data_IF_574798283430
#
_entry.id   IF_574798283430
#
_cell.length_a   1.000
_cell.length_b   1.000
_cell.length_c   1.000
_cell.angle_alpha   90.00
_cell.angle_beta   90.00
_cell.angle_gamma   90.00
#
_symmetry.space_group_name_H-M   'P 1'
#
loop_
_entity.id
_entity.type
_entity.pdbx_description
1 polymer ?
#
# COMPACT_ATOMS: atom_id res chain seq x y z
N UNK A 1 -26.75 54.01 13.73
CA UNK A 1 -25.57 53.76 12.75
C UNK A 1 -24.55 52.38 12.47
N UNK A 2 -24.86 51.00 12.46
CA UNK A 2 -24.24 49.91 12.55
C UNK A 2 -23.46 49.64 11.56
N UNK A 3 -22.22 49.65 12.21
CA UNK A 3 -20.88 49.33 11.19
C UNK A 3 -20.69 47.78 10.98
N UNK A 4 -20.95 47.46 9.45
CA UNK A 4 -20.50 45.74 9.37
C UNK A 4 -19.30 45.88 8.84
N UNK A 5 -19.04 45.48 10.09
CA UNK A 5 -17.58 44.60 9.81
C UNK A 5 -17.69 43.70 8.73
N UNK A 6 -17.02 43.50 7.68
CA UNK A 6 -16.59 42.23 6.39
C UNK A 6 -15.77 42.18 6.98
N UNK A 7 -15.14 40.90 7.55
CA UNK A 7 -14.03 39.61 7.59
C UNK A 7 -14.01 39.29 6.04
N UNK A 8 -12.94 40.08 5.35
CA UNK A 8 -11.98 39.62 4.52
C UNK A 8 -11.50 38.37 5.02
N UNK A 9 -11.56 37.31 4.84
CA UNK A 9 -10.66 36.10 5.32
C UNK A 9 -9.66 36.06 3.74
N UNK A 10 -8.48 36.04 4.65
CA UNK A 10 -7.51 35.72 3.73
C UNK A 10 -7.56 34.37 2.69
N UNK A 11 -6.75 34.46 1.28
CA UNK A 11 -7.24 33.30 0.98
C UNK A 11 -6.41 32.68 1.56
N UNK A 12 -6.23 31.58 1.64
CA UNK A 12 -5.27 30.02 2.22
C UNK A 12 -4.60 30.16 0.98
N UNK A 13 -3.64 30.35 0.89
CA UNK A 13 -2.60 29.81 -0.36
C UNK A 13 -2.24 28.33 0.24
N UNK A 14 -3.02 27.56 -0.68
CA UNK A 14 -2.98 26.36 -0.85
C UNK A 14 -1.13 25.67 -1.19
N UNK A 15 -0.36 25.05 -0.28
CA UNK A 15 0.74 25.02 0.44
C UNK A 15 1.74 23.92 -1.84
N UNK A 16 2.40 24.36 -1.67
CA UNK A 16 3.32 23.94 -2.78
C UNK A 16 3.83 22.52 -2.90
N UNK A 17 3.56 21.74 -3.23
CA UNK A 17 4.38 20.64 -3.82
C UNK A 17 5.48 20.03 -4.90
N UNK A 18 6.66 19.70 -4.80
CA UNK A 18 7.39 19.41 -6.18
C UNK A 18 7.26 18.47 -6.39
N UNK A 19 6.95 18.02 -7.73
CA UNK A 19 7.01 16.71 -8.21
C UNK A 19 8.07 16.18 -8.67
N UNK A 20 8.82 15.03 -7.64
CA UNK A 20 10.36 14.39 -7.66
C UNK A 20 10.42 13.58 -8.70
N UNK A 21 9.39 13.12 -9.03
CA UNK A 21 9.06 12.02 -10.19
C UNK A 21 9.37 10.38 -9.73
N UNK A 22 9.59 9.62 -10.65
CA UNK A 22 9.73 8.10 -10.45
C UNK A 22 10.85 7.80 -9.66
N UNK A 23 10.88 6.97 -8.62
CA UNK A 23 11.75 6.31 -8.39
C UNK A 23 11.73 5.03 -7.29
N UNK A 24 12.60 4.23 -7.13
CA UNK A 24 12.96 3.38 -6.13
C UNK A 24 13.54 2.55 -5.02
N UNK A 25 13.09 2.19 -4.65
CA UNK A 25 13.24 2.22 -3.34
C UNK A 25 15.04 1.52 -3.37
N UNK A 26 15.78 1.56 -2.27
CA UNK A 26 16.96 0.54 -2.07
C UNK A 26 18.10 1.08 -2.97
N UNK A 27 19.41 0.64 -2.58
CA UNK A 27 20.44 1.22 -3.59
C UNK A 27 20.98 0.88 -4.69
N UNK A 28 21.72 0.97 -5.26
CA UNK A 28 21.69 0.93 -7.11
C UNK A 28 22.11 -0.71 -7.45
N UNK A 29 23.12 -1.78 -6.14
CA UNK A 29 23.07 -2.91 -6.21
C UNK A 29 21.94 -3.64 -6.30
N UNK A 30 21.26 -3.28 -4.94
CA UNK A 30 19.64 -4.10 -4.97
C UNK A 30 18.66 -3.50 -6.21
N UNK A 31 18.86 -3.00 -6.94
CA UNK A 31 17.64 -2.28 -7.63
C UNK A 31 17.31 -3.29 -8.63
N UNK A 32 18.52 -3.62 -9.65
CA UNK A 32 18.52 -4.82 -10.71
C UNK A 32 17.66 -5.57 -9.96
N UNK A 33 18.32 -6.38 -9.43
CA UNK A 33 17.49 -7.81 -8.72
C UNK A 33 16.26 -7.72 -7.43
N UNK A 34 15.87 -6.39 -7.57
CA UNK A 34 14.44 -6.43 -7.06
C UNK A 34 13.30 -5.98 -7.95
N UNK A 35 13.69 -5.18 -8.65
CA UNK A 35 12.71 -5.08 -9.81
C UNK A 35 13.15 -4.77 -11.53
N UNK A 36 13.38 -6.07 -11.66
CA UNK A 36 14.08 -6.78 -13.29
C UNK A 36 13.20 -6.46 -14.33
N UNK A 37 11.91 -6.94 -14.14
CA UNK A 37 10.83 -6.50 -15.14
C UNK A 37 10.08 -4.69 -14.94
N UNK A 38 10.03 -4.18 -13.59
CA UNK A 38 9.72 -2.96 -13.78
C UNK A 38 10.82 -2.10 -14.55
N UNK A 39 12.21 -2.45 -14.63
CA UNK A 39 13.08 -1.81 -14.96
C UNK A 39 13.86 -2.22 -17.06
N UNK A 40 12.79 -3.61 -16.92
CA UNK A 40 12.90 -3.78 -18.28
C UNK A 40 11.93 -2.74 -19.15
N UNK A 41 10.39 -2.56 -18.54
CA UNK A 41 9.43 -1.68 -18.76
C UNK A 41 10.09 -0.07 -19.30
N UNK A 42 10.54 0.33 -17.94
CA UNK A 42 11.56 1.50 -17.81
C UNK A 42 12.62 1.98 -19.32
N UNK A 43 13.57 1.28 -19.65
CA UNK A 43 14.22 0.53 -20.79
C UNK A 43 13.12 0.62 -21.81
N UNK A 44 12.11 -0.01 -22.54
CA UNK A 44 11.32 -0.31 -23.42
C UNK A 44 10.74 1.00 -23.55
N UNK A 45 10.14 1.73 -22.70
CA UNK A 45 10.06 3.28 -22.65
C UNK A 45 10.53 4.53 -23.37
N UNK A 46 11.94 4.12 -22.76
CA UNK A 46 12.91 5.13 -23.13
C UNK A 46 13.38 4.95 -24.24
N UNK A 47 13.57 3.41 -24.93
CA UNK A 47 13.69 3.05 -26.54
C UNK A 47 12.83 3.49 -27.45
N UNK A 48 11.44 3.63 -27.01
CA UNK A 48 9.81 4.58 -27.72
C UNK A 48 9.80 6.01 -27.64
N UNK A 49 11.65 6.64 -27.31
CA UNK A 49 11.44 8.30 -27.32
C UNK A 49 10.75 8.86 -25.83
N UNK A 50 9.83 8.04 -24.95
CA UNK A 50 9.20 8.27 -23.64
C UNK A 50 9.65 8.27 -22.00
N UNK A 51 9.63 8.30 -20.98
CA UNK A 51 9.96 8.03 -19.71
C UNK A 51 8.65 7.23 -18.93
N UNK A 52 9.40 7.00 -17.93
CA UNK A 52 7.69 6.65 -16.44
C UNK A 52 7.54 8.48 -15.95
N UNK A 53 8.76 9.18 -16.11
CA UNK A 53 8.50 10.29 -15.13
C UNK A 53 7.73 11.20 -16.49
N UNK A 54 7.60 11.09 -17.74
CA UNK A 54 7.16 12.25 -18.59
C UNK A 54 5.50 11.28 -18.75
N UNK A 55 5.03 9.99 -18.76
CA UNK A 55 4.15 9.52 -18.46
C UNK A 55 3.35 9.60 -17.55
N UNK A 56 3.80 9.97 -15.96
CA UNK A 56 3.33 10.06 -14.71
C UNK A 56 3.17 11.87 -14.87
N UNK A 57 3.56 12.65 -15.24
CA UNK A 57 3.73 13.96 -15.52
C UNK A 57 2.27 14.49 -16.60
N UNK A 58 2.24 13.63 -17.12
CA UNK A 58 0.90 14.42 -18.56
C UNK A 58 -0.54 13.35 -17.39
N UNK A 59 -0.21 12.37 -16.90
CA UNK A 59 -1.45 11.92 -16.16
C UNK A 59 -2.13 13.29 -15.12
N UNK A 60 -0.18 13.48 -14.00
CA UNK A 60 -0.90 14.15 -12.99
C UNK A 60 -1.07 15.75 -13.77
N UNK A 61 -1.14 16.26 -15.01
CA UNK A 61 -1.51 17.55 -15.54
C UNK A 61 -2.92 17.51 -15.81
N UNK A 62 -3.88 16.57 -15.84
CA UNK A 62 -4.99 16.35 -15.81
C UNK A 62 -5.86 16.02 -15.13
N UNK A 63 -4.99 15.84 -13.91
CA UNK A 63 -5.78 15.20 -12.36
C UNK A 63 -5.90 16.30 -11.31
N UNK A 64 -7.03 16.73 -11.06
CA UNK A 64 -7.38 17.87 -10.14
C UNK A 64 -7.00 17.20 -8.60
N UNK A 65 -6.20 18.49 -8.38
CA UNK A 65 -5.76 18.00 -6.61
C UNK A 65 -6.32 19.63 -6.12
N UNK A 66 -7.12 19.15 -4.74
CA UNK A 66 -7.69 20.38 -4.26
C UNK A 66 -6.99 21.10 -2.78
N UNK A 67 -6.01 19.96 -2.20
CA UNK A 67 -5.28 20.18 -1.24
C UNK A 67 -4.55 20.80 -1.30
N UNK A 68 -3.77 20.62 -2.24
CA UNK A 68 -2.19 21.30 -2.67
C UNK A 68 -2.09 21.90 -4.17
N UNK A 69 -1.10 22.83 -4.17
CA UNK A 69 -1.01 22.99 -6.17
C UNK A 69 0.54 21.95 -6.15
N UNK A 70 0.37 21.42 -7.03
CA UNK A 70 1.77 20.56 -7.66
C UNK A 70 2.12 21.03 -8.77
N UNK A 71 3.59 21.16 -8.73
CA UNK A 71 4.41 21.54 -9.55
C UNK A 71 5.22 20.76 -10.00
N UNK A 72 5.35 20.85 -11.49
CA UNK A 72 6.18 19.76 -12.31
C UNK A 72 7.40 20.44 -12.36
N UNK A 73 8.70 20.31 -12.28
CA UNK A 73 9.71 21.07 -12.32
C UNK A 73 10.80 20.58 -11.66
N UNK A 74 12.46 21.09 -12.09
CA UNK A 74 13.70 20.19 -11.72
C UNK A 74 13.80 20.44 -10.22
N UNK A 75 13.84 19.31 -9.42
CA UNK A 75 14.28 19.63 -8.05
C UNK A 75 15.39 20.25 -7.46
N UNK A 76 16.25 20.78 -8.24
CA UNK A 76 17.60 21.90 -8.27
C UNK A 76 16.35 22.93 -7.94
N UNK A 77 15.41 23.55 -8.09
CA UNK A 77 15.20 24.56 -7.73
C UNK A 77 14.31 24.76 -6.77
N UNK A 78 14.33 23.23 -5.51
CA UNK A 78 14.09 23.52 -4.23
C UNK A 78 15.18 23.74 -3.50
N UNK A 79 16.45 23.83 -4.48
CA UNK A 79 17.78 24.15 -3.08
C UNK A 79 17.38 25.54 -2.62
N UNK A 80 17.52 26.11 -1.47
CA UNK A 80 17.68 27.54 -0.62
C UNK A 80 16.06 27.85 -0.92
N UNK A 81 15.13 27.35 -0.46
CA UNK A 81 13.94 27.37 0.06
C UNK A 81 13.77 26.91 1.46
N UNK A 82 12.67 28.32 2.03
CA UNK A 82 12.33 27.99 3.86
C UNK A 82 11.39 26.80 3.75
N UNK A 83 10.89 26.12 2.80
CA UNK A 83 9.39 25.06 2.92
C UNK A 83 9.84 24.35 1.32
N UNK A 84 10.23 23.29 1.19
CA UNK A 84 10.92 22.51 -0.11
C UNK A 84 10.23 21.31 -0.57
N UNK A 85 8.70 20.69 0.30
CA UNK A 85 7.77 19.96 0.43
C UNK A 85 7.75 19.26 -1.33
N UNK A 86 8.54 18.22 -1.44
CA UNK A 86 8.16 16.87 -2.79
C UNK A 86 7.63 15.89 -2.32
N UNK A 87 7.15 14.98 -3.44
CA UNK A 87 6.38 13.97 -3.52
C UNK A 87 6.96 13.07 -4.86
N UNK A 88 7.23 12.11 -4.44
CA UNK A 88 7.53 11.18 -5.57
C UNK A 88 6.62 9.93 -5.43
N UNK A 89 6.58 9.15 -6.74
CA UNK A 89 5.95 7.71 -6.54
C UNK A 89 7.30 6.99 -6.62
N UNK A 90 7.40 6.05 -5.96
CA UNK A 90 8.28 5.24 -5.11
C UNK A 90 7.66 3.86 -5.47
N UNK A 91 8.53 3.21 -6.12
CA UNK A 91 8.69 1.59 -6.07
C UNK A 91 9.33 0.87 -4.71
N UNK A 92 8.48 0.03 -4.13
CA UNK A 92 8.88 -0.32 -3.09
C UNK A 92 9.42 -2.06 -3.24
N UNK A 93 8.46 -2.58 -3.76
CA UNK A 93 8.56 -3.83 -3.86
C UNK A 93 7.86 -4.65 -5.81
N UNK A 94 8.93 -5.24 -6.26
CA UNK A 94 8.16 -6.03 -7.69
C UNK A 94 8.70 -7.56 -6.99
N UNK A 95 7.22 -8.81 -7.09
CA UNK A 95 6.69 -9.63 -7.36
C UNK A 95 6.48 -10.03 -8.50
N UNK A 96 7.25 -10.87 -9.29
CA UNK A 96 6.97 -11.79 -10.58
C UNK A 96 7.19 -13.60 -10.18
N UNK A 97 6.52 -13.79 -10.14
CA UNK A 97 6.53 -15.68 -9.99
C UNK A 97 5.58 -16.72 -10.50
N UNK A 98 6.00 -17.40 -10.64
CA UNK A 98 5.53 -18.81 -11.69
C UNK A 98 5.72 -19.91 -10.80
N UNK A 99 4.42 -20.83 -10.33
CA UNK A 99 4.69 -22.06 -9.95
C UNK A 99 3.65 -22.73 -10.72
N UNK A 100 4.36 -24.28 -10.59
CA UNK A 100 3.82 -25.68 -11.13
C UNK A 100 2.43 -25.68 -10.37
N UNK A 101 1.56 -26.05 -10.97
CA UNK A 101 -0.14 -26.86 -10.28
C UNK A 101 -0.43 -27.49 -11.00
N UNK A 102 -0.51 -28.63 -10.65
CA UNK A 102 -1.04 -30.08 -10.91
C UNK A 102 0.05 -29.71 -12.73
N UNK A 103 -1.12 -30.18 -13.38
CA UNK A 103 -0.27 -29.21 -14.99
C UNK A 103 -0.86 -28.30 -15.53
N UNK A 104 -0.76 -27.16 -14.46
CA UNK A 104 -1.38 -25.80 -14.87
C UNK A 104 0.33 -24.99 -14.13
N UNK A 105 0.11 -24.06 -14.64
CA UNK A 105 0.84 -22.64 -14.02
C UNK A 105 0.08 -21.37 -13.44
N UNK A 106 0.58 -21.52 -11.77
CA UNK A 106 0.02 -20.23 -11.48
C UNK A 106 1.11 -19.06 -11.79
N UNK A 107 0.38 -18.01 -12.17
CA UNK A 107 1.26 -16.80 -12.21
C UNK A 107 0.41 -15.73 -11.33
N UNK A 108 1.63 -14.97 -10.31
CA UNK A 108 1.09 -13.97 -9.78
C UNK A 108 2.65 -13.19 -9.78
N UNK A 109 1.81 -11.71 -9.96
CA UNK A 109 2.89 -10.65 -10.22
C UNK A 109 2.02 -9.40 -9.11
N UNK A 110 3.07 -8.86 -8.45
CA UNK A 110 2.64 -7.71 -7.07
C UNK A 110 3.49 -6.57 -7.59
N UNK A 111 2.82 -5.44 -7.88
CA UNK A 111 3.73 -4.46 -7.80
C UNK A 111 3.46 -3.45 -6.57
N UNK A 112 4.15 -2.64 -5.69
CA UNK A 112 3.81 -2.28 -4.55
C UNK A 112 4.91 -0.71 -5.21
N UNK A 113 4.16 0.05 -4.33
CA UNK A 113 4.77 1.35 -4.70
C UNK A 113 4.46 2.50 -3.75
N UNK A 114 4.51 3.47 -3.64
CA UNK A 114 3.73 4.70 -2.65
C UNK A 114 3.84 6.07 -3.04
N UNK A 115 2.88 6.85 -3.08
CA UNK A 115 2.99 8.23 -2.79
C UNK A 115 4.18 8.55 -1.71
N UNK A 116 4.92 9.23 -2.08
CA UNK A 116 5.91 9.38 -0.79
C UNK A 116 6.24 11.14 -0.60
N UNK A 117 5.73 11.67 0.36
CA UNK A 117 5.72 13.23 0.51
C UNK A 117 6.89 13.34 1.51
N UNK A 118 8.15 13.73 1.38
CA UNK A 118 9.51 14.18 2.04
C UNK A 118 9.67 16.09 2.09
N UNK A 119 10.49 16.37 3.28
CA UNK A 119 10.75 17.99 3.18
C UNK A 119 12.20 17.63 2.22
N UNK A 120 12.42 18.18 1.72
CA UNK A 120 13.22 18.13 0.65
C UNK A 120 14.83 18.87 1.75
N UNK A 121 15.08 19.69 2.35
CA UNK A 121 15.44 20.44 3.45
C UNK A 121 16.67 19.50 4.69
N UNK A 122 15.50 18.80 4.66
CA UNK A 122 16.01 17.52 6.18
C UNK A 122 16.03 16.17 5.66
N UNK A 123 15.95 15.85 4.12
CA UNK A 123 15.72 15.05 3.62
C UNK A 123 14.77 13.97 4.69
N UNK A 124 13.85 14.32 5.37
CA UNK A 124 12.53 13.83 6.53
C UNK A 124 11.56 13.59 5.83
N UNK A 125 10.63 12.16 5.82
CA UNK A 125 9.38 11.53 5.08
C UNK A 125 8.48 12.38 5.84
N UNK A 126 7.69 13.22 5.63
CA UNK A 126 6.24 13.63 5.75
C UNK A 126 5.20 12.68 6.08
N UNK A 127 5.02 11.60 5.11
CA UNK A 127 3.43 11.28 4.45
C UNK A 127 3.96 10.31 3.43
N UNK A 128 3.41 8.95 3.61
CA UNK A 128 3.55 7.79 2.98
C UNK A 128 1.86 7.17 2.48
N UNK A 129 1.47 6.87 1.44
CA UNK A 129 0.48 6.57 0.97
C UNK A 129 0.81 5.17 0.20
N UNK A 130 0.60 4.27 1.09
CA UNK A 130 1.08 2.85 -0.13
C UNK A 130 0.08 2.49 -0.66
N UNK A 131 0.01 2.22 -2.50
CA UNK A 131 -0.25 1.32 -3.56
C UNK A 131 -0.15 0.27 -3.90
N UNK A 132 -1.14 -0.41 -4.47
CA UNK A 132 -0.69 -1.88 -4.35
C UNK A 132 -1.33 -2.56 -5.92
N UNK A 133 -1.20 -3.01 -6.60
CA UNK A 133 -1.49 -3.67 -7.92
C UNK A 133 -1.36 -4.82 -8.14
N UNK A 134 -1.88 -5.74 -8.66
CA UNK A 134 -1.90 -7.57 -8.34
C UNK A 134 -2.52 -8.25 -9.42
N UNK A 135 -1.95 -8.98 -9.87
CA UNK A 135 -2.13 -9.88 -11.22
C UNK A 135 -2.20 -10.84 -10.73
N UNK A 136 -3.28 -12.03 -10.76
CA UNK A 136 -3.30 -13.64 -10.61
C UNK A 136 -4.11 -14.16 -11.74
N UNK A 137 -3.27 -15.13 -12.31
CA UNK A 137 -4.13 -16.00 -13.33
C UNK A 137 -3.23 -17.67 -13.73
N UNK A 138 -3.98 -18.06 -13.90
CA UNK A 138 -3.42 -19.62 -14.35
C UNK A 138 -3.79 -20.13 -16.01
N UNK A 139 -2.08 -20.37 -16.32
CA UNK A 139 -1.42 -20.39 -17.29
C UNK A 139 -1.53 -22.19 -17.67
N UNK A 140 -1.76 -22.88 -19.40
CA UNK A 140 -1.55 -23.91 -19.32
C UNK A 140 -0.31 -24.46 -19.80
N UNK A 141 0.92 -23.43 -19.38
CA UNK A 141 2.25 -23.38 -19.98
C UNK A 141 3.12 -21.88 -19.12
N UNK A 142 4.22 -22.57 -19.05
CA UNK A 142 5.19 -21.69 -18.64
C UNK A 142 4.93 -20.00 -19.09
N UNK A 143 4.90 -18.97 -18.06
CA UNK A 143 5.17 -17.81 -18.98
C UNK A 143 6.18 -17.31 -19.65
N UNK A 144 6.18 -16.74 -20.89
CA UNK A 144 7.19 -16.35 -21.53
C UNK A 144 7.71 -14.93 -21.17
N UNK A 145 8.85 -14.57 -21.17
CA UNK A 145 9.00 -13.57 -21.07
C UNK A 145 8.68 -12.28 -21.84
N UNK A 146 8.18 -12.54 -23.01
CA UNK A 146 7.04 -11.42 -23.61
C UNK A 146 5.54 -10.99 -22.80
N UNK A 147 5.13 -12.51 -22.45
CA UNK A 147 3.75 -12.49 -21.58
C UNK A 147 4.33 -11.41 -20.78
N UNK A 148 4.97 -11.64 -19.42
CA UNK A 148 5.68 -11.39 -17.98
C UNK A 148 5.93 -9.77 -18.83
N UNK A 149 6.68 -9.04 -19.23
CA UNK A 149 6.48 -8.05 -19.82
C UNK A 149 5.18 -7.40 -19.85
N UNK A 150 4.62 -7.86 -20.85
CA UNK A 150 2.83 -7.25 -20.87
C UNK A 150 2.18 -6.97 -20.18
N UNK A 151 2.15 -8.14 -18.47
CA UNK A 151 1.56 -8.21 -17.80
C UNK A 151 2.21 -7.25 -17.17
N UNK A 152 3.55 -7.08 -16.26
CA UNK A 152 3.74 -5.91 -15.90
C UNK A 152 3.52 -4.30 -16.42
N UNK A 153 3.66 -4.32 -17.55
CA UNK A 153 3.50 -3.09 -18.59
C UNK A 153 1.92 -2.74 -18.23
N UNK A 154 1.11 -3.55 -18.64
CA UNK A 154 -0.18 -3.33 -18.16
C UNK A 154 -0.99 -3.33 -16.38
N UNK A 155 -0.13 -3.69 -15.58
CA UNK A 155 -0.01 -3.53 -14.16
C UNK A 155 0.47 -2.15 -13.64
N UNK A 156 1.13 -1.54 -14.72
CA UNK A 156 2.03 0.06 -14.48
C UNK A 156 0.92 0.87 -14.71
N UNK A 157 0.31 0.60 -16.25
CA UNK A 157 -0.39 1.49 -17.06
C UNK A 157 -1.66 1.70 -16.97
N UNK A 158 -2.01 0.76 -16.54
CA UNK A 158 -3.56 0.24 -16.72
C UNK A 158 -4.03 -0.66 -17.86
N UNK A 159 -4.93 -1.37 -17.68
CA UNK A 159 -5.97 -2.07 -19.09
C UNK A 159 -7.00 -1.86 -19.02
N UNK A 160 -7.86 -1.13 -19.65
CA UNK A 160 -9.21 -1.10 -20.34
C UNK A 160 -9.49 -0.09 -18.84
N UNK A 161 -10.58 -0.83 -18.36
CA UNK A 161 -11.55 0.04 -16.60
C UNK A 161 -10.77 -0.45 -15.42
N UNK A 162 -9.05 -1.38 -15.66
CA UNK A 162 -8.93 -1.43 -14.64
C UNK A 162 -7.02 -0.78 -14.05
N UNK A 163 -7.76 0.45 -12.95
CA UNK A 163 -6.38 1.22 -13.01
C UNK A 163 -5.01 0.41 -12.33
N UNK A 164 -4.04 1.11 -13.39
CA UNK A 164 -2.71 0.76 -13.04
C UNK A 164 -1.72 1.32 -11.80
N UNK A 165 -1.27 1.00 -11.55
CA UNK A 165 -0.30 2.10 -10.42
C UNK A 165 -0.06 2.73 -10.75
N UNK A 166 0.67 3.77 -11.90
CA UNK A 166 0.72 5.07 -12.05
C UNK A 166 -1.29 5.59 -11.89
N UNK A 167 -1.83 4.99 -12.38
CA UNK A 167 -3.46 5.98 -11.62
C UNK A 167 -3.80 5.94 -10.72
N UNK A 168 -3.43 4.75 -10.00
CA UNK A 168 -3.41 4.77 -8.55
C UNK A 168 -3.01 6.19 -7.60
N UNK A 169 -1.70 6.12 -7.87
CA UNK A 169 -0.76 7.11 -7.21
C UNK A 169 -1.62 8.22 -7.84
N UNK A 170 -1.82 8.78 -9.05
CA UNK A 170 -2.70 10.07 -9.14
C UNK A 170 -3.77 10.24 -8.08
N UNK A 171 -4.41 9.21 -8.43
CA UNK A 171 -5.84 9.07 -7.51
C UNK A 171 -5.44 9.10 -6.17
N UNK A 172 -4.53 8.56 -5.86
CA UNK A 172 -4.18 8.73 -3.50
C UNK A 172 -3.48 10.41 -4.04
N UNK A 173 -2.56 11.00 -4.79
CA UNK A 173 -2.50 12.86 -4.60
C UNK A 173 -3.75 13.29 -4.40
N UNK A 174 -4.45 13.12 -5.76
CA UNK A 174 -5.67 13.63 -5.51
C UNK A 174 -6.67 13.97 -4.05
N UNK A 175 -6.41 12.90 -3.16
CA UNK A 175 -7.28 12.57 -2.29
C UNK A 175 -5.99 12.89 -0.88
N UNK A 176 -4.93 13.12 -1.35
CA UNK A 176 -4.14 13.37 -0.24
C UNK A 176 -3.98 14.92 0.46
N UNK A 177 -3.68 14.82 1.59
CA UNK A 177 -3.63 16.16 2.36
C UNK A 177 -2.23 15.93 3.14
N UNK A 178 -2.06 17.45 3.60
CA UNK A 178 -0.60 17.83 4.59
C UNK A 178 -0.94 18.64 5.43
N UNK A 179 0.03 18.20 6.19
CA UNK A 179 -0.26 18.40 7.78
C UNK A 179 -0.37 20.22 7.66
N UNK A 180 -1.38 20.64 8.84
CA UNK A 180 -1.59 21.73 8.89
C UNK A 180 -0.86 22.41 10.20
N UNK A 181 -0.60 21.21 11.46
CA UNK A 181 0.14 21.41 12.12
C UNK A 181 1.66 20.36 12.36
N UNK A 182 2.33 20.10 13.27
CA UNK A 182 3.05 19.36 13.38
C UNK A 182 2.61 17.70 13.29
N UNK A 183 3.31 17.25 12.61
CA UNK A 183 2.53 15.77 12.37
C UNK A 183 2.76 14.96 13.35
N UNK A 184 1.72 14.15 13.21
CA UNK A 184 1.59 12.92 14.37
C UNK A 184 2.03 11.53 13.44
N UNK A 185 2.44 10.89 13.45
CA UNK A 185 2.87 9.40 12.52
C UNK A 185 2.57 7.97 13.14
N UNK A 186 2.29 7.69 11.81
CA UNK A 186 1.26 6.51 11.96
C UNK A 186 2.33 5.13 11.38
N UNK A 187 2.32 4.60 11.45
CA UNK A 187 3.46 3.08 11.16
C UNK A 187 2.62 1.91 11.59
N UNK A 188 2.75 1.00 10.27
CA UNK A 188 2.69 -0.28 11.14
C UNK A 188 4.41 -1.30 11.08
N UNK A 189 4.22 -0.86 12.17
CA UNK A 189 5.61 -1.25 13.07
C UNK A 189 5.70 -2.69 13.29
N UNK A 190 4.94 -3.44 13.83
CA UNK A 190 5.39 -5.02 14.15
C UNK A 190 4.57 -5.96 13.30
N UNK A 191 4.71 -6.95 12.75
CA UNK A 191 3.75 -7.61 12.29
C UNK A 191 5.14 -9.18 12.52
N UNK A 192 4.07 -10.01 12.50
CA UNK A 192 4.19 -11.33 12.33
C UNK A 192 3.09 -12.35 11.99
N UNK A 193 3.44 -13.48 11.27
CA UNK A 193 3.23 -14.57 10.91
C UNK A 193 2.71 -15.95 11.00
N UNK A 194 2.30 -16.51 11.96
CA UNK A 194 2.15 -17.92 12.13
C UNK A 194 2.40 -18.71 11.31
N UNK A 195 3.02 -19.96 11.60
CA UNK A 195 4.15 -20.83 11.20
C UNK A 195 2.43 -21.74 9.89
N UNK A 196 1.54 -21.89 10.59
CA UNK A 196 0.35 -22.34 9.95
C UNK A 196 -0.40 -21.50 8.94
N UNK A 197 0.00 -20.09 9.08
CA UNK A 197 -0.33 -19.07 8.15
C UNK A 197 0.69 -18.72 6.91
N UNK A 198 1.89 -19.10 7.21
CA UNK A 198 3.15 -19.09 6.55
C UNK A 198 3.10 -19.83 5.77
N UNK A 199 2.40 -21.01 5.88
CA UNK A 199 2.64 -22.20 5.28
C UNK A 199 1.82 -22.43 3.87
N UNK A 200 0.33 -21.42 3.81
CA UNK A 200 -0.59 -21.36 2.53
C UNK A 200 -0.09 -19.90 1.82
N UNK A 201 1.22 -19.09 2.20
CA UNK A 201 1.39 -18.62 1.14
C UNK A 201 2.54 -19.44 -0.04
N UNK A 202 2.42 -17.84 -1.12
CA UNK A 202 3.35 -18.64 -2.55
C UNK A 202 4.88 -18.49 -1.77
N UNK A 203 5.75 -19.56 -2.51
CA UNK A 203 6.83 -19.86 -2.35
C UNK A 203 7.54 -18.35 -2.54
N UNK A 204 7.39 -17.24 -3.51
CA UNK A 204 7.87 -16.13 -3.66
C UNK A 204 8.05 -14.91 -2.17
N UNK A 205 6.75 -15.43 -0.99
CA UNK A 205 6.81 -14.78 -0.10
C UNK A 205 7.60 -15.48 1.18
N UNK A 206 8.00 -16.74 0.72
CA UNK A 206 8.47 -17.86 1.58
C UNK A 206 10.59 -17.19 1.16
N UNK A 207 10.46 -16.77 0.66
CA UNK A 207 12.15 -16.56 -0.10
C UNK A 207 13.13 -15.82 1.17
N UNK A 208 12.46 -14.92 1.62
CA UNK A 208 12.99 -14.04 2.90
C UNK A 208 12.03 -14.05 3.77
N UNK A 209 12.44 -14.06 5.13
CA UNK A 209 11.42 -13.87 6.72
C UNK A 209 10.67 -12.58 6.32
N UNK A 210 11.22 -11.67 5.77
CA UNK A 210 10.84 -10.07 5.85
C UNK A 210 10.10 -9.36 4.88
N UNK A 211 9.68 -10.53 3.61
CA UNK A 211 8.98 -10.57 2.32
C UNK A 211 7.52 -11.06 2.42
N UNK A 212 6.95 -11.91 3.64
CA UNK A 212 5.78 -12.20 3.97
C UNK A 212 5.46 -11.30 4.82
N UNK A 213 6.17 -10.93 6.16
CA UNK A 213 5.74 -9.37 6.80
C UNK A 213 5.96 -8.04 6.21
N UNK A 214 6.56 -7.73 5.37
CA UNK A 214 6.58 -6.51 4.46
C UNK A 214 5.33 -6.77 3.84
N UNK A 215 5.01 -7.87 2.86
CA UNK A 215 3.38 -7.91 2.57
C UNK A 215 2.15 -7.80 3.23
N UNK A 216 2.45 -8.40 4.05
CA UNK A 216 1.02 -8.30 5.45
C UNK A 216 1.24 -6.82 6.14
N UNK A 217 2.37 -6.17 6.12
CA UNK A 217 2.32 -4.74 6.30
C UNK A 217 1.64 -3.82 5.57
N UNK A 218 2.11 -3.92 3.93
CA UNK A 218 1.72 -2.79 3.26
C UNK A 218 0.21 -3.58 2.91
N UNK A 219 -0.27 -4.68 3.30
CA UNK A 219 -2.02 -4.74 2.90
C UNK A 219 -2.43 -3.81 4.16
N UNK A 220 -1.88 -3.79 5.17
CA UNK A 220 -2.60 -2.99 6.76
C UNK A 220 -2.85 -1.58 5.94
N UNK A 221 -1.85 -1.10 5.81
CA UNK A 221 -1.29 0.13 5.49
C UNK A 221 -1.71 0.76 3.79
N UNK A 222 -2.11 0.09 3.12
CA UNK A 222 -2.53 0.27 1.92
C UNK A 222 -4.39 0.68 2.13
N UNK A 223 -4.97 -0.17 3.21
CA UNK A 223 -6.47 -0.12 3.52
C UNK A 223 -6.23 1.20 4.89
N UNK A 224 -5.11 1.34 5.40
CA UNK A 224 -5.20 2.44 6.56
C UNK A 224 -5.63 3.63 5.31
N UNK A 225 -4.36 3.89 4.40
CA UNK A 225 -4.29 5.06 3.60
C UNK A 225 -5.75 4.87 2.80
N UNK A 226 -6.57 4.58 2.33
CA UNK A 226 -7.54 4.06 1.32
C UNK A 226 -8.47 4.27 1.73
N UNK A 227 -8.72 3.78 2.81
CA UNK A 227 -10.49 3.62 4.10
C UNK A 227 -10.22 4.39 5.13
N UNK A 228 -9.38 4.68 5.81
CA UNK A 228 -9.53 5.46 6.94
C UNK A 228 -9.14 6.74 6.27
N UNK A 229 -8.51 7.36 5.36
CA UNK A 229 -7.62 8.76 4.73
C UNK A 229 -6.61 8.81 5.55
N UNK A 230 -5.64 8.11 6.11
CA UNK A 230 -4.48 8.60 7.11
C UNK A 230 -3.31 7.64 6.51
N UNK A 231 -2.16 9.08 6.68
CA UNK A 231 -1.38 8.66 5.70
C UNK A 231 -0.39 7.84 6.79
N UNK A 232 0.37 7.02 6.57
CA UNK A 232 1.40 5.83 6.85
C UNK A 232 2.78 5.66 6.84
N UNK A 233 3.46 5.69 7.73
CA UNK A 233 4.65 5.92 7.39
C UNK A 233 5.48 4.32 6.67
N UNK A 234 6.85 4.16 5.82
CA UNK A 234 6.62 3.27 5.43
C UNK A 234 7.00 2.02 6.62
N UNK A 235 7.06 0.65 6.19
CA UNK A 235 7.44 -0.47 7.29
C UNK A 235 9.09 -0.38 6.95
N UNK A 236 9.91 -0.12 7.98
CA UNK A 236 11.17 0.38 7.63
C UNK A 236 11.91 -1.01 8.03
N UNK A 237 11.62 -2.02 8.43
CA UNK A 237 11.96 -3.40 8.54
C UNK A 237 12.31 -3.85 7.14
N UNK A 238 11.33 -3.12 5.94
CA UNK A 238 11.12 -3.14 4.51
C UNK A 238 11.68 -3.38 3.28
N UNK A 239 11.86 -1.72 4.06
CA UNK A 239 12.31 -0.99 3.10
C UNK A 239 13.64 0.04 3.72
N UNK A 240 14.18 -0.10 4.85
CA UNK A 240 15.34 0.80 5.40
C UNK A 240 15.96 -0.26 6.03
N UNK A 241 17.52 0.82 6.32
CA UNK A 241 18.66 0.31 6.90
C UNK A 241 18.36 1.02 8.15
N UNK A 242 17.78 0.54 9.25
CA UNK A 242 17.86 1.49 10.34
C UNK A 242 16.88 2.51 10.24
N UNK A 243 16.85 3.61 10.23
CA UNK A 243 15.86 4.83 10.01
C UNK A 243 15.48 5.14 8.67
N UNK A 244 16.72 4.87 7.53
CA UNK A 244 16.79 5.57 6.54
C UNK A 244 16.55 4.80 5.17
N UNK A 245 15.82 5.35 4.65
CA UNK A 245 15.13 4.53 3.08
C UNK A 245 16.11 5.32 1.96
N UNK A 246 16.93 4.69 1.31
CA UNK A 246 17.08 4.69 -0.05
C UNK A 246 16.35 5.49 -1.19
N UNK A 247 16.00 6.58 -1.84
CA UNK A 247 15.32 6.51 -3.19
C UNK A 247 15.88 7.11 -4.13
N UNK A 248 15.98 5.87 -5.38
CA UNK A 248 16.67 6.49 -6.05
C UNK A 248 15.94 6.85 -8.05
N UNK A 249 16.65 7.51 -8.28
CA UNK A 249 15.58 7.76 -9.67
C UNK A 249 16.58 7.67 -10.82
N UNK A 250 15.75 7.29 -12.02
CA UNK A 250 16.47 7.38 -13.56
C UNK A 250 17.32 7.78 -14.09
N UNK A 251 17.44 8.86 -13.61
CA UNK A 251 18.97 9.68 -13.54
C UNK A 251 20.30 9.03 -12.84
N UNK A 252 19.76 8.31 -12.24
CA UNK A 252 21.15 8.13 -10.98
C UNK A 252 21.32 8.55 -10.00
N UNK A 253 20.04 9.87 -9.41
CA UNK A 253 20.21 10.55 -8.46
C UNK A 253 20.17 9.75 -7.26
N UNK A 254 20.41 10.01 -5.98
CA UNK A 254 19.89 8.70 -4.67
C UNK A 254 19.47 9.91 -3.59
N UNK A 255 18.52 9.64 -2.93
CA UNK A 255 17.99 10.65 -2.02
C UNK A 255 18.14 9.51 -0.82
N UNK A 256 18.54 10.22 0.51
CA UNK A 256 18.57 8.83 1.91
C UNK A 256 17.19 9.83 2.61
N UNK A 257 16.13 9.17 2.65
CA UNK A 257 15.53 10.05 3.50
C UNK A 257 15.04 9.13 4.87
N UNK A 258 15.26 9.83 6.13
CA UNK A 258 14.68 9.55 7.15
C UNK A 258 13.45 9.23 7.35
N UNK A 259 12.96 8.48 7.96
CA UNK A 259 11.87 7.59 8.01
C UNK A 259 11.75 8.11 9.43
N UNK A 260 10.89 9.23 10.50
CA UNK A 260 10.69 9.35 11.84
C UNK A 260 10.33 8.57 12.32
N UNK A 261 10.27 8.70 13.75
CA UNK A 261 9.57 7.85 14.77
C UNK A 261 8.15 7.77 14.96
N UNK A 262 7.71 6.90 14.89
CA UNK A 262 6.21 6.71 14.94
C UNK A 262 5.91 7.27 16.31
N UNK A 263 4.58 8.06 16.19
CA UNK A 263 3.34 8.31 17.44
C UNK A 263 3.19 7.14 18.01
N UNK A 264 2.31 6.67 16.88
CA UNK A 264 1.81 5.21 16.95
C UNK A 264 1.92 4.41 16.18
N UNK A 265 1.87 3.27 16.82
CA UNK A 265 2.57 1.70 16.10
C UNK A 265 1.01 0.94 16.43
N UNK A 266 0.56 0.55 15.30
CA UNK A 266 0.39 -0.86 14.33
C UNK A 266 1.07 -2.15 14.49
N UNK A 267 0.62 -2.96 15.48
CA UNK A 267 1.32 -4.10 15.58
C UNK A 267 -0.13 -5.44 14.81
N UNK A 268 0.30 -6.03 13.76
CA UNK A 268 -0.34 -6.80 12.87
C UNK A 268 0.40 -8.85 12.86
N UNK A 269 -0.48 -9.78 13.65
CA UNK A 269 -0.16 -10.98 13.91
C UNK A 269 -1.33 -11.65 12.91
N UNK A 270 -1.19 -12.24 11.97
CA UNK A 270 -1.51 -13.08 11.24
C UNK A 270 -1.53 -14.61 11.47
N UNK A 271 -2.54 -15.05 12.05
CA UNK A 271 -2.71 -16.06 13.13
C UNK A 271 -2.54 -17.11 12.13
N UNK A 272 -3.61 -16.78 11.47
CA UNK A 272 -4.00 -18.55 10.72
C UNK A 272 -5.00 -17.93 9.48
N UNK A 273 -4.82 -18.72 8.72
CA UNK A 273 -6.05 -18.87 7.06
C UNK A 273 -6.22 -20.67 7.33
N UNK A 274 -7.86 -20.61 7.31
CA UNK A 274 -8.66 -21.66 7.36
C UNK A 274 -9.48 -22.05 6.32
N UNK A 275 -9.83 -22.88 5.70
CA UNK A 275 -10.71 -23.43 4.29
C UNK A 275 -11.55 -24.78 5.22
N UNK A 276 -12.86 -24.03 5.46
CA UNK A 276 -13.99 -24.87 5.59
C UNK A 276 -15.17 -25.45 4.24
N UNK A 277 -14.96 -26.23 3.79
CA UNK A 277 -15.87 -27.07 3.30
C UNK A 277 -17.50 -26.53 3.71
N UNK A 278 -18.59 -26.12 2.95
CA UNK A 278 -19.79 -25.87 3.88
C UNK A 278 -20.84 -26.21 2.92
N UNK A 279 -20.81 -26.86 1.78
CA UNK A 279 -21.70 -27.45 0.64
C UNK A 279 -20.98 -27.94 -0.56
N UNK A 280 -22.01 -29.13 -0.96
CA UNK A 280 -21.25 -29.82 -2.19
C UNK A 280 -22.45 -29.91 -2.72
N UNK A 281 -22.85 -29.74 -4.38
CA UNK A 281 -23.47 -30.26 -5.22
C UNK A 281 -22.80 -30.85 -6.73
N UNK A 282 -23.64 -31.30 -7.18
CA UNK A 282 -23.33 -31.65 -9.00
C UNK A 282 -22.39 -30.44 -9.16
N UNK A 283 -22.57 -29.55 -9.02
CA UNK A 283 -22.20 -28.63 -10.16
C UNK A 283 -20.76 -28.23 -8.80
N UNK A 284 -20.01 -28.54 -8.11
CA UNK A 284 -19.07 -28.21 -7.06
C UNK A 284 -19.29 -28.06 -5.52
N UNK A 285 -18.14 -27.69 -5.16
CA UNK A 285 -17.64 -27.64 -3.60
C UNK A 285 -18.47 -26.09 -3.22
N UNK A 286 -19.13 -25.68 -1.93
CA UNK A 286 -18.96 -24.16 -1.91
C UNK A 286 -17.60 -23.98 -0.52
N UNK A 287 -16.67 -23.40 -0.35
CA UNK A 287 -16.06 -23.42 1.01
C UNK A 287 -16.13 -22.03 1.76
N UNK A 288 -15.41 -21.85 2.58
CA UNK A 288 -15.48 -20.57 3.19
C UNK A 288 -13.84 -20.49 3.61
N UNK A 289 -13.36 -19.30 3.32
CA UNK A 289 -12.19 -19.15 3.40
C UNK A 289 -12.01 -18.07 4.04
N UNK A 290 -11.31 -18.98 5.77
CA UNK A 290 -11.12 -17.68 6.28
C UNK A 290 -9.86 -17.59 6.86
N UNK A 291 -9.92 -15.89 7.32
CA UNK A 291 -8.54 -15.08 7.84
C UNK A 291 -8.62 -14.99 9.40
N UNK A 292 -7.54 -14.92 9.74
CA UNK A 292 -7.15 -14.54 11.24
C UNK A 292 -6.58 -13.77 11.55
N UNK A 293 -6.51 -12.42 12.34
CA UNK A 293 -5.87 -11.55 12.59
C UNK A 293 -5.52 -10.99 14.10
N UNK A 294 -4.95 -10.70 14.93
CA UNK A 294 -4.86 -10.05 16.24
C UNK A 294 -4.46 -8.77 15.61
N UNK A 295 -4.65 -7.36 15.76
CA UNK A 295 -4.30 -6.51 15.76
C UNK A 295 -4.42 -5.49 16.97
N UNK A 296 -3.16 -4.72 17.20
CA UNK A 296 -3.34 -4.05 18.18
C UNK A 296 -2.62 -2.21 17.96
N UNK A 297 -2.97 -1.00 18.45
CA UNK A 297 -2.48 -0.11 17.86
C UNK A 297 -2.34 0.46 19.47
N UNK A 298 -0.64 0.85 19.66
CA UNK A 298 0.03 1.41 21.08
C UNK A 298 0.43 3.09 20.35
N UNK A 299 0.66 3.68 21.77
CA UNK A 299 1.38 4.79 21.49
C UNK A 299 2.69 4.67 22.01
N UNK A 300 3.60 4.09 21.98
CA UNK A 300 5.11 3.67 21.83
C UNK A 300 5.66 4.19 23.57
N UNK A 301 5.59 5.59 23.44
CA UNK A 301 5.81 6.40 24.85
C UNK A 301 5.57 6.44 25.95
N UNK A 302 4.36 5.84 26.12
CA UNK A 302 3.47 5.80 27.10
C UNK A 302 2.86 4.31 27.62
N UNK A 303 2.71 3.74 26.20
CA UNK A 303 2.38 2.09 26.69
C UNK A 303 1.36 2.06 26.59
N UNK A 304 0.22 3.18 25.99
CA UNK A 304 -1.26 3.12 26.12
C UNK A 304 -1.27 2.25 24.73
N UNK A 305 -2.20 1.06 25.39
CA UNK A 305 -2.89 0.83 23.83
C UNK A 305 -4.43 1.15 23.69
N UNK A 306 -4.69 1.48 22.45
CA UNK A 306 -6.09 1.85 21.81
C UNK A 306 -7.07 0.79 21.21
N UNK A 307 -6.21 0.25 20.65
CA UNK A 307 -6.99 -1.01 20.42
C UNK A 307 -5.94 -2.47 20.40
N UNK A 308 -6.95 -3.27 20.72
CA UNK A 308 -6.10 -4.86 21.34
C UNK A 308 -7.31 -5.73 21.06
N UNK A 309 -7.19 -6.42 19.57
CA UNK A 309 -8.63 -7.05 19.07
C UNK A 309 -7.87 -8.23 18.29
N UNK A 310 -9.06 -9.33 18.11
CA UNK A 310 -8.97 -10.39 17.16
C UNK A 310 -9.85 -10.19 16.06
N UNK A 311 -9.44 -10.36 15.11
CA UNK A 311 -10.14 -10.10 13.86
C UNK A 311 -10.55 -11.15 13.14
N UNK A 312 -11.69 -11.69 12.32
CA UNK A 312 -11.89 -12.57 11.24
C UNK A 312 -12.54 -12.19 10.46
N UNK A 313 -12.08 -12.77 9.28
CA UNK A 313 -13.21 -12.33 8.18
C UNK A 313 -13.23 -13.56 7.31
N UNK A 314 -14.54 -14.12 6.67
CA UNK A 314 -14.88 -15.37 5.72
C UNK A 314 -15.18 -14.70 4.49
N UNK A 315 -14.55 -15.52 3.46
CA UNK A 315 -15.12 -15.46 2.01
C UNK A 315 -15.85 -16.94 1.11
N UNK A 316 -16.77 -16.51 0.79
CA UNK A 316 -17.47 -18.19 0.09
C UNK A 316 -17.06 -17.80 -1.02
N UNK A 317 -16.39 -19.14 -1.39
CA UNK A 317 -16.19 -19.49 -3.05
C UNK A 317 -16.94 -20.85 -3.35
N UNK A 318 -17.56 -21.01 -4.21
CA UNK A 318 -18.03 -22.09 -5.16
C UNK A 318 -16.62 -22.62 -6.14
N UNK A 319 -16.33 -24.06 -5.75
CA UNK A 319 -14.90 -24.53 -6.51
C UNK A 319 -15.90 -25.37 -7.42
N UNK A 320 -15.77 -25.19 -8.64
CA UNK A 320 -16.52 -26.07 -10.05
C UNK A 320 -16.21 -27.45 -9.68
N UNK A 321 -16.76 -28.24 -9.63
CA UNK A 321 -16.66 -29.84 -9.75
C UNK A 321 -15.15 -30.36 -11.15
N UNK A 322 -15.32 -29.77 -12.45
CA UNK A 322 -14.59 -29.55 -13.05
C UNK A 322 -13.29 -29.08 -13.00
N UNK A 323 -12.97 -28.43 -11.81
CA UNK A 323 -11.50 -28.01 -11.16
C UNK A 323 -11.24 -29.12 -10.24
N UNK A 324 -9.88 -29.92 -10.91
CA UNK A 324 -9.37 -30.67 -10.26
C UNK A 324 -8.09 -30.41 -9.10
N UNK A 325 -7.49 -29.02 -9.28
CA UNK A 325 -6.84 -28.51 -8.72
C UNK A 325 -7.26 -27.35 -7.84
N UNK A 326 -7.04 -26.78 -6.91
CA UNK A 326 -7.28 -25.71 -6.02
C UNK A 326 -5.99 -25.16 -5.24
N UNK A 327 -6.03 -23.90 -6.22
CA UNK A 327 -5.24 -22.77 -5.22
C UNK A 327 -5.68 -22.36 -3.65
N UNK A 328 -5.73 -22.14 -2.74
CA UNK A 328 -6.21 -21.83 -1.92
C UNK A 328 -5.58 -20.23 -1.75
N UNK A 329 -4.40 -19.61 -1.74
CA UNK A 329 -4.24 -18.51 -1.49
C UNK A 329 -4.98 -17.66 -2.21
N UNK A 330 -4.95 -17.36 -3.81
CA UNK A 330 -6.14 -15.83 -3.78
C UNK A 330 -7.29 -15.86 -2.99
N UNK A 331 -7.98 -17.13 -3.18
CA UNK A 331 -8.94 -16.94 -1.60
C UNK A 331 -8.57 -16.46 -0.38
N UNK A 332 -7.55 -16.90 0.24
CA UNK A 332 -7.28 -16.23 1.52
C UNK A 332 -6.79 -15.01 1.07
N UNK A 333 -5.90 -14.44 0.02
CA UNK A 333 -5.66 -13.03 -0.08
C UNK A 333 -6.81 -12.41 0.11
N UNK A 334 -8.32 -12.55 -0.99
CA UNK A 334 -9.28 -12.07 -1.12
C UNK A 334 -9.69 -11.94 0.70
N UNK A 335 -10.17 -12.98 1.25
CA UNK A 335 -10.32 -12.65 2.85
C UNK A 335 -9.53 -12.06 3.35
N UNK A 336 -8.67 -11.98 3.26
CA UNK A 336 -7.52 -10.88 4.41
C UNK A 336 -7.65 -9.27 4.08
N UNK A 337 -7.90 -9.77 2.62
CA UNK A 337 -7.76 -7.90 1.57
C UNK A 337 -9.14 -7.31 2.66
N UNK A 338 -10.22 -7.97 2.79
CA UNK A 338 -12.00 -7.72 3.09
C UNK A 338 -11.81 -7.66 4.56
N UNK A 339 -11.40 -8.38 5.22
CA UNK A 339 -10.83 -8.02 6.36
C UNK A 339 -10.41 -6.64 7.18
N UNK A 340 -9.12 -6.74 5.96
CA UNK A 340 -8.73 -4.84 6.24
C UNK A 340 -9.34 -3.62 5.73
N UNK A 341 -9.78 -4.26 4.71
CA UNK A 341 -10.98 -3.17 4.18
C UNK A 341 -12.26 -2.86 4.77
N UNK A 342 -12.77 -3.76 5.46
CA UNK A 342 -13.96 -3.82 6.38
C UNK A 342 -13.65 -2.88 7.63
N UNK A 343 -12.66 -3.58 8.42
CA UNK A 343 -11.98 -2.89 9.65
C UNK A 343 -11.70 -1.57 9.67
N UNK A 344 -10.96 -1.22 8.41
CA UNK A 344 -10.20 0.09 8.59
C UNK A 344 -11.24 1.12 7.77
N UNK A 345 -11.98 0.39 7.08
CA UNK A 345 -13.79 1.08 6.91
C UNK A 345 -14.67 1.80 7.83
N UNK A 346 -14.28 0.90 8.93
CA UNK A 346 -15.24 1.25 10.16
C UNK A 346 -14.47 2.44 10.86
N UNK A 347 -12.96 2.37 11.10
CA UNK A 347 -11.90 3.47 11.30
C UNK A 347 -12.12 5.00 10.96
N UNK A 348 -12.41 4.60 9.44
CA UNK A 348 -12.39 5.82 8.64
C UNK A 348 -14.10 6.10 8.34
N UNK A 349 -15.20 5.69 9.57
CA UNK A 349 -16.51 6.46 10.02
C UNK A 349 -17.52 5.31 9.17
N UNK A 350 -17.16 4.40 8.69
CA UNK A 350 -18.53 3.57 8.17
C UNK A 350 -19.31 2.92 8.85
N UNK A 351 -20.52 2.65 9.00
CA UNK A 351 -20.90 1.75 9.82
C UNK A 351 -21.41 0.37 9.13
N UNK A 352 -20.77 -0.42 9.92
CA UNK A 352 -20.54 -1.83 9.39
C UNK A 352 -21.02 -2.73 10.48
N UNK A 353 -22.41 -3.10 10.41
CA UNK A 353 -22.32 -4.51 11.35
C UNK A 353 -21.33 -5.78 11.34
N UNK A 354 -20.60 -5.67 10.39
CA UNK A 354 -19.82 -7.44 10.41
C UNK A 354 -18.94 -7.23 11.33
N UNK A 355 -18.48 -5.73 12.02
CA UNK A 355 -17.61 -5.88 12.88
C UNK A 355 -18.09 -6.21 14.76
N UNK A 356 -19.16 -6.46 14.58
CA UNK A 356 -19.89 -7.22 15.93
C UNK A 356 -20.04 -8.55 16.11
N UNK A 357 -20.13 -9.55 14.78
CA UNK A 357 -19.54 -10.84 14.45
C UNK A 357 -18.32 -11.31 14.26
N UNK A 358 -17.43 -10.40 14.19
CA UNK A 358 -15.89 -10.28 13.20
C UNK A 358 -14.81 -10.32 14.09
N UNK A 359 -15.11 -8.99 15.31
CA UNK A 359 -14.05 -9.16 16.43
C UNK A 359 -14.21 -9.71 17.68
N UNK A 360 -13.22 -10.19 18.29
CA UNK A 360 -13.44 -10.51 19.73
C UNK A 360 -12.34 -9.54 20.78
N UNK A 361 -12.98 -8.36 21.22
CA UNK A 361 -12.26 -7.64 22.06
C UNK A 361 -13.31 -7.14 23.45
N UNK A 362 -12.51 -6.79 24.30
CA UNK A 362 -13.24 -6.02 25.27
C UNK A 362 -13.78 -4.45 25.27
N UNK A 363 -15.22 -3.97 25.48
CA UNK A 363 -15.55 -2.68 24.71
C UNK A 363 -14.64 -2.28 23.70
N UNK A 364 -15.15 -3.11 22.70
CA UNK A 364 -14.80 -3.11 20.88
C UNK A 364 -15.06 -1.67 20.56
N UNK A 365 -16.55 -1.10 20.71
CA UNK A 365 -16.69 0.33 20.48
C UNK A 365 -16.06 1.58 21.59
N UNK A 366 -15.92 1.32 22.32
CA UNK A 366 -14.80 2.51 23.15
C UNK A 366 -13.27 2.38 22.42
N UNK A 367 -12.66 0.62 21.96
CA UNK A 367 -11.74 0.92 21.44
C UNK A 367 -11.74 1.55 20.26
N UNK A 368 -12.63 1.79 19.36
CA UNK A 368 -13.00 2.06 17.71
C UNK A 368 -12.75 3.42 17.89
N UNK A 369 -13.09 3.82 19.00
CA UNK A 369 -13.89 5.39 19.15
C UNK A 369 -12.64 6.09 19.65
N UNK A 370 -11.50 5.26 20.38
CA UNK A 370 -10.50 5.97 21.00
C UNK A 370 -9.30 5.99 19.61
N UNK A 371 -9.52 5.00 18.89
CA UNK A 371 -8.57 4.27 17.47
C UNK A 371 -8.77 5.66 16.60
N UNK A 372 -10.00 5.82 16.70
CA UNK A 372 -10.53 7.28 15.68
C UNK A 372 -9.93 7.91 15.84
N UNK A 373 -9.98 8.60 17.18
CA UNK A 373 -9.32 9.76 17.70
C UNK A 373 -8.08 10.28 17.61
N UNK A 374 -7.25 8.71 17.52
CA UNK A 374 -6.17 8.60 17.04
C UNK A 374 -5.63 8.55 15.82
N UNK A 375 -6.69 8.60 14.94
CA UNK A 375 -5.94 8.25 13.24
C UNK A 375 -6.75 9.55 13.30
N UNK A 376 -7.50 10.56 13.48
CA UNK A 376 -8.33 12.28 13.24
C UNK A 376 -6.70 12.69 13.84
N UNK A 377 -5.70 12.38 14.27
CA UNK A 377 -4.74 13.10 14.71
C UNK A 377 -3.58 13.30 14.13
N UNK A 378 -3.72 11.57 13.45
CA UNK A 378 -2.70 11.85 12.18
C UNK A 378 -3.08 12.25 10.55
N UNK A 379 -3.79 13.17 10.91
CA UNK A 379 -4.32 13.54 9.17
C UNK A 379 -3.94 14.60 9.15
#
# INVERSE_FOLDING_TARGET
>A
MLTLLAFVGAPAFAATVSLAGFSYSGDAQSIAARFPYTQRFNQAMTAQGSSTDKVLGQMLASTKIDNFTLQQGELAQLKGRDQAIAVSMVMTSETVSYERFGGLYKLFINLRGQALFFDFKSMTILRSYPITVAYLDVLGAPPSDAVLDDRVRKLFLGDGDKAGLLQRFSSQLAAATLPEHVPRFLQVGKVSISPEARNELPEAFKATPTTAETWLADQLSEMIATRAGVPVLPYAKGYAIGNTMAMRFADGTVFNLKIPEADYVFSVDLTQFKRVKTGESAAGASYVYGSFVDLKLVEPVSGRAYLDAKIKNGEVKLVPATQSEIDDFPSYSVSLRSLFSKFTGVLGGKDDPWIKSAVTASDINAQISATKTVLQSCK
#
